data_IF_864592343337
#
_entry.id   IF_864592343337
#
_cell.length_a   1.000
_cell.length_b   1.000
_cell.length_c   1.000
_cell.angle_alpha   90.00
_cell.angle_beta   90.00
_cell.angle_gamma   90.00
#
_symmetry.space_group_name_H-M   'P 1'
#
loop_
_entity.id
_entity.type
_entity.pdbx_description
1 polymer ?
#
# COMPACT_ATOMS: atom_id res chain seq x y z
N UNK A 1 -3.49 -10.12 -8.64
CA UNK A 1 -2.38 -9.99 -7.93
C UNK A 1 -1.04 -8.94 -8.53
N UNK A 2 -0.91 -7.80 -7.76
CA UNK A 2 0.30 -7.27 -8.47
C UNK A 2 1.66 -8.56 -8.04
N UNK A 3 2.09 -9.13 -9.14
CA UNK A 3 3.22 -10.04 -8.74
C UNK A 3 4.43 -9.97 -7.96
N UNK A 4 4.37 -9.12 -7.36
CA UNK A 4 5.79 -8.38 -6.22
C UNK A 4 4.62 -8.90 -5.03
N UNK A 5 4.93 -9.92 -4.18
CA UNK A 5 4.20 -10.62 -3.26
C UNK A 5 4.42 -9.52 -1.90
N UNK A 6 4.18 -8.19 -1.70
CA UNK A 6 3.83 -7.07 -0.84
C UNK A 6 2.56 -6.41 -1.12
N UNK A 7 1.54 -6.99 -0.21
CA UNK A 7 0.51 -6.11 0.11
C UNK A 7 0.20 -4.83 0.56
N UNK A 8 0.13 -4.13 -0.36
CA UNK A 8 0.13 -2.59 -0.65
C UNK A 8 -1.52 -1.98 -0.30
N UNK A 9 -1.53 -1.04 0.53
CA UNK A 9 -2.54 -0.36 1.14
C UNK A 9 -2.11 1.25 0.92
N UNK A 10 -3.61 1.86 0.64
CA UNK A 10 -3.35 3.31 0.43
C UNK A 10 -3.79 3.84 2.02
N UNK A 11 -3.01 5.01 2.21
CA UNK A 11 -3.46 6.14 3.92
C UNK A 11 -3.87 7.19 3.15
N UNK A 12 -5.19 7.60 3.34
CA UNK A 12 -5.75 8.47 2.89
C UNK A 12 -5.24 9.14 1.56
N UNK A 13 -5.48 10.26 1.10
CA UNK A 13 -5.33 10.44 -0.34
C UNK A 13 -3.77 10.58 -1.10
N UNK A 14 -2.73 10.75 0.51
CA UNK A 14 -1.77 11.19 0.10
C UNK A 14 -0.24 9.39 -0.37
N UNK A 15 -0.36 8.52 0.38
CA UNK A 15 -0.02 7.87 0.31
C UNK A 15 -0.11 6.11 0.23
N UNK A 16 0.77 5.50 0.23
CA UNK A 16 -0.02 4.01 0.61
C UNK A 16 1.22 3.17 1.48
N UNK A 17 1.49 2.25 1.98
CA UNK A 17 1.88 1.03 3.26
C UNK A 17 2.29 0.24 2.12
N UNK A 18 3.94 -0.35 2.35
CA UNK A 18 4.42 -1.64 2.35
C UNK A 18 4.27 -2.28 3.20
N UNK A 19 3.66 -3.52 2.85
CA UNK A 19 3.95 -4.77 3.85
C UNK A 19 3.46 -4.41 5.43
N UNK A 20 4.10 -5.15 6.01
CA UNK A 20 4.71 -5.01 7.50
C UNK A 20 6.19 -4.09 7.38
N UNK A 21 6.56 -4.22 8.58
CA UNK A 21 7.90 -3.23 9.27
C UNK A 21 9.13 -4.16 8.58
N UNK A 22 8.72 -5.64 9.34
CA UNK A 22 9.98 -6.30 8.73
C UNK A 22 10.27 -7.09 7.10
N UNK A 23 8.64 -6.97 6.15
CA UNK A 23 8.72 -6.77 5.20
C UNK A 23 9.37 -5.74 4.40
N UNK A 24 8.66 -4.69 5.30
CA UNK A 24 9.21 -3.20 4.38
C UNK A 24 11.09 -3.46 4.68
N UNK A 25 11.41 -3.61 5.63
CA UNK A 25 12.96 -3.88 5.90
C UNK A 25 13.74 -4.96 5.00
N UNK A 26 13.23 -6.03 5.19
CA UNK A 26 13.68 -6.74 4.09
C UNK A 26 13.35 -6.32 2.44
N UNK A 27 12.72 -5.50 1.79
CA UNK A 27 12.50 -5.17 0.83
C UNK A 27 13.29 -3.47 0.44
N UNK A 28 14.29 -3.29 1.32
CA UNK A 28 14.47 -2.02 1.49
C UNK A 28 15.74 -1.37 0.31
N UNK A 29 16.73 -2.41 0.61
CA UNK A 29 17.63 -2.54 -0.71
C UNK A 29 17.17 -2.81 -2.14
N UNK A 30 16.15 -3.23 -2.45
CA UNK A 30 15.31 -3.59 -3.44
C UNK A 30 14.56 -2.32 -4.20
N UNK A 31 13.73 -1.42 -3.06
CA UNK A 31 13.26 -0.22 -3.02
C UNK A 31 14.35 0.59 -3.70
N UNK A 32 15.60 0.64 -3.09
CA UNK A 32 16.81 1.70 -3.32
C UNK A 32 17.37 1.43 -4.32
N UNK A 33 17.40 0.33 -5.21
CA UNK A 33 17.85 -0.15 -6.69
C UNK A 33 16.90 0.46 -7.49
N UNK A 34 15.48 -0.15 -7.00
CA UNK A 34 14.12 0.61 -8.12
C UNK A 34 14.51 1.86 -8.79
N UNK A 35 14.45 2.62 -7.30
CA UNK A 35 14.22 4.27 -7.27
C UNK A 35 15.62 4.90 -7.93
N UNK A 36 17.10 4.30 -7.65
CA UNK A 36 18.22 4.90 -8.63
C UNK A 36 17.83 4.39 -10.37
N UNK A 37 17.11 3.47 -10.22
CA UNK A 37 17.29 3.16 -11.94
C UNK A 37 16.01 3.83 -12.51
N UNK A 38 14.83 3.86 -11.73
CA UNK A 38 13.56 4.66 -12.34
C UNK A 38 13.25 5.73 -12.04
N UNK A 39 13.75 6.83 -11.09
CA UNK A 39 14.11 7.77 -10.81
C UNK A 39 12.34 7.80 -9.80
N UNK A 40 12.19 9.31 -9.29
CA UNK A 40 11.29 9.60 -8.34
C UNK A 40 10.24 8.75 -9.01
N UNK A 41 9.11 8.62 -8.40
CA UNK A 41 7.53 8.09 -8.74
C UNK A 41 6.76 8.86 -7.62
N UNK A 42 6.98 9.52 -7.25
CA UNK A 42 5.83 10.68 -6.62
C UNK A 42 4.33 10.99 -7.32
N UNK A 43 5.23 11.10 -8.81
CA UNK A 43 4.34 11.61 -9.76
C UNK A 43 2.25 10.72 -10.15
N UNK A 44 3.38 9.10 -9.52
CA UNK A 44 2.39 8.27 -9.89
C UNK A 44 1.36 8.61 -8.73
N UNK A 45 2.08 8.68 -7.43
CA UNK A 45 0.93 8.65 -5.92
C UNK A 45 -0.40 8.62 -6.06
N UNK A 46 -0.66 9.56 -6.20
CA UNK A 46 -2.19 9.27 -7.22
C UNK A 46 -3.05 8.39 -7.86
N UNK A 47 -2.53 8.17 -8.84
CA UNK A 47 -2.88 6.97 -9.76
C UNK A 47 -3.04 6.10 -8.82
N UNK A 48 -1.64 5.40 -8.19
CA UNK A 48 -2.21 4.43 -7.13
C UNK A 48 -2.99 3.86 -6.06
N UNK A 49 -2.54 5.74 -5.79
CA UNK A 49 -3.98 5.60 -4.49
C UNK A 49 -5.23 5.17 -5.37
N UNK A 50 -5.56 5.83 -6.06
CA UNK A 50 -6.88 5.65 -6.92
C UNK A 50 -7.24 4.19 -7.30
N UNK A 51 -6.02 3.53 -7.87
CA UNK A 51 -6.48 2.28 -8.11
C UNK A 51 -6.27 1.78 -6.52
N UNK A 52 -5.74 2.32 -5.78
CA UNK A 52 -5.97 0.88 -4.40
C UNK A 52 -7.42 0.93 -3.71
N UNK A 53 -7.72 2.14 -3.51
CA UNK A 53 -9.06 2.25 -3.61
C UNK A 53 -10.17 1.73 -4.31
N UNK A 54 -10.72 1.84 -6.03
CA UNK A 54 -11.32 0.80 -6.71
C UNK A 54 -11.11 -0.47 -5.84
N UNK A 55 -10.01 -1.09 -5.62
CA UNK A 55 -9.66 -2.48 -4.88
C UNK A 55 -10.19 -2.95 -3.33
N UNK A 56 -10.83 -1.24 -3.32
CA UNK A 56 -10.74 -1.71 -1.66
C UNK A 56 -9.70 -1.79 -0.69
N UNK A 57 -9.00 -1.43 -1.41
CA UNK A 57 -7.66 -1.35 -0.10
C UNK A 57 -7.07 0.10 0.31
N UNK A 58 -7.77 0.28 1.42
CA UNK A 58 -7.74 1.74 1.29
C UNK A 58 -8.09 1.87 3.21
N UNK A 59 -7.25 2.75 3.91
CA UNK A 59 -7.86 3.41 4.99
C UNK A 59 -8.12 4.77 5.32
N UNK A 60 -9.00 5.40 5.37
CA UNK A 60 -9.18 6.75 6.03
C UNK A 60 -8.65 7.09 7.18
N UNK A 61 -7.64 7.59 7.63
CA UNK A 61 -7.26 8.20 8.91
C UNK A 61 -7.80 9.03 9.48
N UNK A 62 -8.83 10.02 8.82
CA UNK A 62 -10.33 10.76 9.51
C UNK A 62 -11.72 9.70 9.97
N UNK A 63 -11.50 8.44 8.98
CA UNK A 63 -12.58 8.06 9.49
C UNK A 63 -12.32 7.03 10.79
N UNK A 64 -13.44 6.56 11.42
CA UNK A 64 -13.11 5.77 12.88
C UNK A 64 -12.88 4.49 12.73
N UNK A 65 -11.70 3.59 11.74
CA UNK A 65 -11.71 2.91 11.20
C UNK A 65 -10.39 2.14 12.15
N UNK A 66 -10.99 1.33 12.94
CA UNK A 66 -10.18 0.78 14.26
C UNK A 66 -8.54 0.31 13.90
N UNK A 67 -8.54 -0.62 12.64
CA UNK A 67 -6.99 -1.16 11.95
C UNK A 67 -7.11 -2.22 10.70
N UNK A 68 -6.22 -1.70 10.08
CA UNK A 68 -5.92 -2.88 8.77
C UNK A 68 -6.30 -4.77 8.82
N UNK A 69 -6.28 -5.18 10.22
CA UNK A 69 -7.14 -6.26 10.53
C UNK A 69 -8.16 -6.47 10.30
N UNK A 70 -9.19 -5.28 10.87
CA UNK A 70 -10.22 -5.59 10.77
C UNK A 70 -11.17 -5.60 9.64
N UNK A 71 -10.32 -4.67 8.65
CA UNK A 71 -10.75 -5.20 6.68
C UNK A 71 -10.12 -6.37 6.18
N UNK A 72 -8.96 -7.00 6.64
CA UNK A 72 -9.01 -8.28 6.37
C UNK A 72 -9.22 -9.45 6.79
N UNK A 73 -9.94 -8.86 8.14
CA UNK A 73 -11.04 -10.00 8.61
C UNK A 73 -12.55 -9.89 7.68
N UNK A 74 -12.92 -8.76 7.13
CA UNK A 74 -14.62 -8.52 6.58
C UNK A 74 -13.87 -9.41 5.23
N UNK A 75 -12.39 -9.22 4.56
CA UNK A 75 -12.74 -10.21 3.11
C UNK A 75 -12.98 -11.44 2.91
N UNK A 76 -12.87 -12.08 3.86
CA UNK A 76 -12.77 -13.75 4.03
C UNK A 76 -14.11 -14.12 4.28
N UNK A 77 -15.13 -13.00 4.46
CA UNK A 77 -16.40 -13.62 4.96
C UNK A 77 -17.28 -13.38 3.47
N UNK A 78 -16.45 -12.99 2.40
CA UNK A 78 -17.57 -12.97 0.80
C UNK A 78 -17.06 -14.23 -0.05
#
# INVERSE_FOLDING_TARGET
MIKAGCDICAIGNRGYVLGDVEEMAAAADDLARIGEEFGDRDFLLPEIVAHLKTLGRYIDPESPIETWQSYRGNQKLQ
#
